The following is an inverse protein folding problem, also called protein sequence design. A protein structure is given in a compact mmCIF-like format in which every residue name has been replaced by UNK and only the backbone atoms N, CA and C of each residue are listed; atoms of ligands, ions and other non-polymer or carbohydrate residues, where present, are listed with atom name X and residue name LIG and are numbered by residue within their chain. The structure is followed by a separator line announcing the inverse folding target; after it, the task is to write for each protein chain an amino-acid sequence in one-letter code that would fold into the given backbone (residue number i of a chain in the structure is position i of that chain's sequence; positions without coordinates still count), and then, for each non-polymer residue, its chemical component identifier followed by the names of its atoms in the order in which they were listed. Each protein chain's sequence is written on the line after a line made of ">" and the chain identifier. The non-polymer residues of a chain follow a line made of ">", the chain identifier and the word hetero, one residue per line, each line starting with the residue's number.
data_IF_009747756407
#
_entry.id   IF_009747756407
#
_cell.length_a   1.000
_cell.length_b   1.000
_cell.length_c   1.000
_cell.angle_alpha   90.00
_cell.angle_beta   90.00
_cell.angle_gamma   90.00
#
_symmetry.space_group_name_H-M   'P 1'
#
loop_
_entity.id
_entity.type
_entity.pdbx_description
1 polymer ?
#
# COMPACT_ATOMS: atom_id res chain seq x y z
N UNK A 1 15.23 -27.42 54.11
CA UNK A 1 16.02 -26.64 53.02
C UNK A 1 15.06 -26.10 52.31
N UNK A 2 14.79 -24.24 51.91
CA UNK A 2 13.83 -24.21 50.90
C UNK A 2 14.99 -23.60 49.87
N UNK A 3 15.03 -24.32 48.69
CA UNK A 3 15.79 -23.41 47.62
C UNK A 3 14.92 -22.25 47.34
N UNK A 4 15.42 -21.55 47.45
CA UNK A 4 14.93 -19.63 46.83
C UNK A 4 15.86 -19.86 45.18
N UNK A 5 14.37 -19.83 44.12
CA UNK A 5 15.06 -19.62 42.86
C UNK A 5 15.19 -18.30 42.66
N UNK A 6 15.98 -17.90 42.56
CA UNK A 6 16.06 -16.58 41.74
C UNK A 6 15.71 -16.48 40.80
N UNK A 7 14.49 -15.39 40.45
CA UNK A 7 13.85 -15.10 38.98
C UNK A 7 15.00 -14.14 38.76
N UNK A 8 15.13 -13.97 37.39
CA UNK A 8 16.40 -13.31 36.85
C UNK A 8 15.46 -12.54 35.71
N UNK A 9 14.53 -11.31 35.93
CA UNK A 9 14.36 -10.69 35.19
C UNK A 9 15.18 -9.87 33.80
N UNK A 10 15.01 -10.86 32.75
CA UNK A 10 15.74 -10.38 31.55
C UNK A 10 15.10 -8.98 30.83
N UNK A 11 15.19 -8.14 31.37
CA UNK A 11 14.96 -6.74 30.84
C UNK A 11 15.38 -6.18 29.25
N UNK A 12 14.67 -7.33 28.26
CA UNK A 12 15.01 -6.66 26.72
C UNK A 12 15.57 -5.40 26.47
N UNK A 13 16.66 -4.53 26.59
CA UNK A 13 16.88 -3.37 26.47
C UNK A 13 16.31 -2.88 25.29
N UNK A 14 14.80 -2.00 24.97
CA UNK A 14 14.82 -1.82 23.63
C UNK A 14 15.34 -0.88 23.53
N UNK A 15 15.83 -1.01 22.39
CA UNK A 15 16.77 -0.32 21.47
C UNK A 15 16.38 1.10 21.32
N UNK A 16 16.72 2.07 21.18
CA UNK A 16 15.94 3.28 20.44
C UNK A 16 16.11 3.32 18.87
N UNK A 17 16.94 2.94 18.19
CA UNK A 17 17.00 2.54 16.68
C UNK A 17 15.89 1.84 16.11
N UNK A 18 15.16 1.00 16.32
CA UNK A 18 14.33 -0.33 16.44
C UNK A 18 12.29 0.92 15.94
N UNK A 19 12.41 1.27 17.33
CA UNK A 19 11.39 2.30 17.80
C UNK A 19 11.52 3.36 17.15
N UNK A 20 12.51 4.31 16.94
CA UNK A 20 12.82 5.03 15.47
C UNK A 20 12.41 4.96 14.02
N UNK A 21 12.93 3.85 13.60
CA UNK A 21 12.30 3.00 12.52
C UNK A 21 10.85 2.81 12.50
N UNK A 22 10.52 2.24 13.89
CA UNK A 22 8.72 2.07 13.37
C UNK A 22 8.08 3.52 13.15
N UNK A 23 8.18 3.86 13.95
CA UNK A 23 7.92 5.54 14.05
C UNK A 23 7.48 6.02 12.42
N UNK A 24 9.21 6.08 12.03
CA UNK A 24 9.45 6.59 10.73
C UNK A 24 8.67 5.88 9.65
N UNK A 25 8.91 5.02 9.46
CA UNK A 25 7.97 3.54 8.33
C UNK A 25 6.73 3.98 8.68
N UNK A 26 6.03 3.79 9.83
CA UNK A 26 4.52 4.03 9.73
C UNK A 26 3.92 5.19 9.26
N UNK A 27 4.92 6.08 9.04
CA UNK A 27 4.45 8.04 8.36
C UNK A 27 5.24 7.85 7.13
N UNK A 28 4.12 7.51 6.06
CA UNK A 28 4.70 8.09 4.76
C UNK A 28 5.24 8.77 4.40
N UNK A 29 5.00 9.98 4.64
CA UNK A 29 5.51 11.59 4.13
C UNK A 29 7.18 11.59 5.47
N UNK A 30 7.11 11.11 6.76
CA UNK A 30 8.55 11.10 6.95
C UNK A 30 9.37 10.32 6.63
N UNK A 31 9.24 8.96 6.07
CA UNK A 31 9.77 7.95 5.07
C UNK A 31 10.48 8.64 3.57
N UNK A 32 9.63 9.46 3.63
CA UNK A 32 9.48 9.82 2.36
C UNK A 32 10.50 11.10 2.21
N UNK A 33 10.43 12.11 3.41
CA UNK A 33 10.91 13.17 3.38
C UNK A 33 12.21 12.74 4.26
N UNK A 34 12.54 11.60 4.91
CA UNK A 34 13.91 11.24 5.59
C UNK A 34 14.93 10.98 4.12
N UNK A 35 13.90 9.76 3.10
CA UNK A 35 14.77 8.93 2.54
C UNK A 35 15.73 10.03 1.23
N UNK A 36 14.65 10.92 0.71
CA UNK A 36 14.95 11.66 -0.34
C UNK A 36 15.74 13.05 0.36
N UNK A 37 15.91 12.93 1.52
CA UNK A 37 16.66 14.55 2.34
C UNK A 37 16.14 15.75 2.47
N UNK A 38 14.88 16.14 2.58
CA UNK A 38 14.02 16.67 2.82
C UNK A 38 13.55 16.57 4.04
N UNK A 39 13.70 16.02 5.05
CA UNK A 39 13.72 15.97 6.54
C UNK A 39 14.82 17.07 7.15
N UNK A 40 13.46 17.99 7.78
CA UNK A 40 14.67 18.69 9.25
C UNK A 40 14.88 17.43 10.28
N UNK A 41 16.06 16.81 10.55
CA UNK A 41 15.90 15.82 11.65
C UNK A 41 16.15 16.44 12.68
N UNK A 42 16.24 17.80 13.24
CA UNK A 42 16.41 18.01 14.32
C UNK A 42 15.09 18.35 14.99
N UNK A 43 14.37 18.96 13.80
CA UNK A 43 12.77 19.09 14.25
C UNK A 43 11.81 17.37 14.50
N UNK A 44 12.17 16.75 13.22
CA UNK A 44 11.60 15.89 13.80
C UNK A 44 11.72 14.96 14.85
N UNK A 45 12.95 14.97 15.59
CA UNK A 45 13.34 14.46 16.70
C UNK A 45 12.79 15.17 17.92
N UNK A 46 12.75 16.60 17.97
CA UNK A 46 11.64 17.13 18.98
C UNK A 46 10.87 16.35 18.98
N UNK A 47 9.57 16.45 17.83
CA UNK A 47 8.06 15.92 17.35
C UNK A 47 7.99 14.37 17.81
N UNK A 48 9.13 13.60 17.34
CA UNK A 48 9.09 12.38 18.41
C UNK A 48 9.59 11.63 19.58
N UNK A 49 10.79 12.51 19.90
CA UNK A 49 11.16 12.32 21.09
C UNK A 49 10.08 11.82 22.20
N UNK A 50 8.35 12.75 22.57
CA UNK A 50 7.70 11.48 23.88
C UNK A 50 7.54 10.52 23.43
N UNK A 51 7.06 10.12 22.19
CA UNK A 51 6.96 8.84 21.74
C UNK A 51 7.92 7.80 21.70
N UNK A 52 9.17 8.49 21.66
CA UNK A 52 10.22 7.22 21.95
C UNK A 52 10.79 7.20 23.25
N UNK A 53 10.43 8.37 23.79
CA UNK A 53 10.82 8.21 25.70
C UNK A 53 9.96 6.77 26.19
N UNK A 54 8.95 7.30 26.20
CA UNK A 54 7.25 6.28 26.02
C UNK A 54 7.26 5.17 25.95
N UNK A 55 7.77 4.91 24.72
CA UNK A 55 7.81 3.41 24.00
C UNK A 55 9.79 2.42 24.65
N UNK A 56 10.54 3.13 25.17
CA UNK A 56 11.63 2.53 25.35
C UNK A 56 11.89 3.26 26.74
N UNK A 57 10.34 3.14 27.59
CA UNK A 57 11.20 3.89 28.78
C UNK A 57 12.47 4.31 29.38
N UNK A 58 13.14 5.39 28.59
CA UNK A 58 14.42 6.15 29.14
C UNK A 58 14.32 7.04 28.09
N UNK A 59 14.93 8.40 29.15
CA UNK A 59 15.23 9.28 28.21
C UNK A 59 16.11 9.50 27.55
N UNK A 60 15.91 10.07 26.06
CA UNK A 60 16.32 10.09 25.14
C UNK A 60 17.33 11.76 24.73
N UNK A 61 18.11 11.76 24.35
CA UNK A 61 18.88 12.99 23.71
C UNK A 61 17.97 13.43 22.06
N UNK A 62 18.16 14.27 21.58
CA UNK A 62 17.80 15.17 20.39
C UNK A 62 19.24 14.51 19.38
N UNK A 63 20.22 14.58 20.14
CA UNK A 63 21.52 14.20 19.34
C UNK A 63 21.44 12.29 19.06
N UNK A 64 21.08 11.42 20.13
CA UNK A 64 21.01 10.36 19.90
C UNK A 64 19.27 10.01 18.87
N UNK A 65 18.32 10.59 18.58
CA UNK A 65 17.09 10.64 17.63
C UNK A 65 17.76 11.08 16.23
N UNK A 66 18.57 12.25 16.03
CA UNK A 66 19.36 12.44 15.04
C UNK A 66 20.21 11.32 13.99
N UNK A 67 20.91 10.98 15.22
CA UNK A 67 22.25 10.09 14.50
C UNK A 67 21.44 8.75 14.21
N UNK A 68 20.00 8.77 15.37
CA UNK A 68 18.90 7.53 14.55
C UNK A 68 18.49 7.55 13.06
N UNK A 69 18.02 8.58 13.20
CA UNK A 69 17.35 8.83 11.42
C UNK A 69 18.81 9.07 10.59
N UNK A 70 19.42 9.46 10.64
CA UNK A 70 21.15 9.93 9.59
C UNK A 70 20.91 8.08 9.08
N UNK A 71 21.37 7.47 10.39
CA UNK A 71 21.74 5.79 9.67
C UNK A 71 20.98 5.07 9.43
N UNK A 72 19.30 5.83 9.40
CA UNK A 72 18.11 5.21 8.60
C UNK A 72 18.01 5.79 6.80
N UNK A 73 18.20 7.15 6.88
CA UNK A 73 18.53 7.44 5.64
C UNK A 73 19.66 7.08 4.93
N UNK A 74 20.59 6.51 5.55
CA UNK A 74 21.43 5.59 5.08
C UNK A 74 21.08 4.18 4.23
N UNK A 75 20.22 3.60 5.45
CA UNK A 75 19.91 2.21 5.08
C UNK A 75 18.66 2.33 3.88
N UNK A 76 17.75 3.15 3.89
CA UNK A 76 16.31 3.46 3.39
C UNK A 76 16.98 3.71 1.46
N UNK A 77 18.03 4.42 1.76
CA UNK A 77 18.48 4.81 0.51
C UNK A 77 18.97 3.75 -0.34
N UNK A 78 19.56 2.28 0.51
CA UNK A 78 20.08 1.36 -0.18
C UNK A 78 18.70 -0.12 -0.91
N UNK A 79 17.39 0.36 0.33
CA UNK A 79 16.52 0.05 -0.68
C UNK A 79 15.64 0.55 -1.62
N UNK A 80 15.87 -0.47 -2.93
CA UNK A 80 15.03 -0.19 -4.08
C UNK A 80 13.94 0.01 -3.92
N UNK A 81 13.21 1.37 -4.12
CA UNK A 81 11.50 2.03 -4.01
C UNK A 81 10.74 0.32 -4.24
N UNK A 82 9.96 -0.14 -3.88
CA UNK A 82 8.84 -0.75 -4.24
C UNK A 82 8.33 0.26 -5.05
N UNK A 83 7.92 1.66 -5.43
CA UNK A 83 7.77 2.31 -5.77
C UNK A 83 8.02 2.86 -7.50
N UNK A 84 8.08 2.15 -8.19
CA UNK A 84 8.61 2.64 -9.57
C UNK A 84 7.66 3.96 -10.01
N UNK A 85 8.73 4.71 -10.44
CA UNK A 85 7.99 5.96 -11.25
C UNK A 85 7.50 5.94 -12.44
N UNK A 86 6.03 5.29 -12.18
CA UNK A 86 5.26 5.46 -13.15
C UNK A 86 5.10 6.85 -14.02
N UNK A 87 5.60 6.89 -15.10
CA UNK A 87 5.32 8.29 -15.52
C UNK A 87 3.97 8.16 -16.19
N UNK A 88 2.93 9.18 -15.68
CA UNK A 88 1.47 8.59 -16.99
C UNK A 88 2.02 9.99 -17.65
N UNK A 89 1.44 8.89 -19.34
CA UNK A 89 1.92 8.82 -20.36
C UNK A 89 0.76 9.84 -20.98
N UNK A 90 -0.50 9.24 -20.77
CA UNK A 90 -1.51 9.68 -21.52
C UNK A 90 -2.91 9.75 -20.36
N UNK A 91 -3.96 10.67 -20.33
CA UNK A 91 -5.21 10.21 -19.94
C UNK A 91 -6.22 10.23 -20.71
N UNK A 92 -7.14 9.76 -21.14
CA UNK A 92 -8.38 9.50 -21.83
C UNK A 92 -9.70 9.36 -21.60
N UNK A 93 -10.65 10.44 -21.39
CA UNK A 93 -11.89 9.43 -21.08
C UNK A 93 -12.84 8.97 -22.67
N UNK A 94 -13.63 8.22 -21.83
CA UNK A 94 -14.69 7.50 -22.89
C UNK A 94 -16.06 7.67 -22.46
N UNK A 95 -16.82 7.91 -23.77
CA UNK A 95 -18.62 8.39 -23.07
C UNK A 95 -19.08 7.83 -24.43
N UNK A 96 -20.78 7.43 -24.65
CA UNK A 96 -20.91 7.20 -23.44
C UNK A 96 -20.64 5.15 -23.47
N UNK A 97 -20.99 5.05 -21.62
CA UNK A 97 -20.82 3.95 -21.36
C UNK A 97 -22.20 3.34 -20.86
N UNK A 98 -22.05 1.91 -21.04
CA UNK A 98 -22.84 0.79 -20.20
C UNK A 98 -22.23 0.38 -19.24
N UNK A 99 -23.07 0.07 -18.12
CA UNK A 99 -22.57 -0.99 -17.19
C UNK A 99 -23.54 -2.26 -16.76
N UNK A 100 -23.25 -3.12 -16.95
CA UNK A 100 -24.01 -4.45 -16.71
C UNK A 100 -23.44 -5.43 -15.73
N UNK A 101 -24.41 -5.57 -14.43
CA UNK A 101 -23.60 -6.49 -13.10
C UNK A 101 -24.56 -7.90 -13.16
N UNK A 102 -24.00 -8.89 -13.33
CA UNK A 102 -24.33 -10.13 -13.09
C UNK A 102 -23.84 -10.63 -12.08
N UNK A 103 -24.47 -11.52 -11.38
CA UNK A 103 -23.88 -12.22 -10.29
C UNK A 103 -23.05 -13.06 -10.65
N UNK A 104 -21.74 -13.45 -9.43
CA UNK A 104 -20.33 -14.15 -10.07
C UNK A 104 -20.99 -16.19 -9.56
N UNK A 105 -21.28 -16.63 -10.80
CA UNK A 105 -21.88 -17.98 -10.98
C UNK A 105 -20.85 -18.53 -11.55
N UNK A 106 -20.60 -20.09 -11.06
CA UNK A 106 -20.14 -20.78 -12.05
C UNK A 106 -20.11 -21.06 -13.46
N UNK A 107 -22.05 -21.28 -13.27
CA UNK A 107 -22.45 -21.40 -14.45
C UNK A 107 -22.12 -19.89 -15.59
N UNK A 108 -22.28 -18.55 -15.05
CA UNK A 108 -22.22 -17.10 -15.80
C UNK A 108 -20.50 -17.57 -15.88
N UNK A 109 -19.64 -17.37 -15.55
CA UNK A 109 -18.54 -17.39 -15.78
C UNK A 109 -17.81 -17.91 -16.85
N UNK A 110 -18.60 -19.60 -17.35
CA UNK A 110 -18.36 -19.97 -18.32
C UNK A 110 -18.98 -19.56 -19.85
N UNK A 111 -20.30 -18.86 -19.30
CA UNK A 111 -21.51 -17.92 -20.41
C UNK A 111 -20.11 -16.96 -21.47
N UNK A 112 -19.23 -16.29 -20.10
CA UNK A 112 -18.27 -15.04 -20.21
C UNK A 112 -17.00 -15.58 -20.81
N UNK A 113 -16.55 -16.63 -21.02
CA UNK A 113 -15.36 -17.19 -21.86
C UNK A 113 -16.55 -17.64 -23.59
N UNK A 114 -17.63 -17.68 -23.43
CA UNK A 114 -18.35 -17.58 -24.97
C UNK A 114 -18.55 -16.26 -25.45
N UNK A 115 -18.87 -15.30 -24.58
CA UNK A 115 -18.92 -13.71 -24.53
C UNK A 115 -17.34 -13.37 -25.48
N UNK A 116 -16.27 -13.63 -24.43
CA UNK A 116 -14.95 -13.49 -24.78
C UNK A 116 -14.67 -13.39 -26.13
N UNK A 117 -15.00 -15.24 -26.82
CA UNK A 117 -14.91 -15.59 -27.46
C UNK A 117 -15.50 -14.65 -29.16
N UNK A 118 -16.89 -14.86 -28.78
CA UNK A 118 -17.70 -14.36 -29.66
C UNK A 118 -17.93 -12.46 -30.25
N UNK A 119 -17.54 -11.59 -29.13
CA UNK A 119 -17.50 -10.63 -29.28
C UNK A 119 -16.57 -9.63 -30.41
N UNK A 120 -17.25 -9.31 -31.18
CA UNK A 120 -16.43 -8.46 -32.08
C UNK A 120 -16.73 -6.99 -31.32
N UNK A 121 -15.06 -6.57 -31.71
CA UNK A 121 -14.92 -5.18 -29.86
C UNK A 121 -13.74 -5.10 -31.85
N UNK A 122 -13.97 -3.30 -31.80
CA UNK A 122 -13.13 -2.80 -32.67
C UNK A 122 -11.89 -1.39 -31.87
N UNK A 123 -11.05 -1.31 -32.56
CA UNK A 123 -9.89 -0.50 -31.05
C UNK A 123 -10.67 0.91 -30.76
N UNK A 124 -11.59 1.18 -30.91
CA UNK A 124 -12.26 2.42 -30.68
C UNK A 124 -13.26 2.28 -29.59
N UNK A 125 -13.83 0.84 -28.93
CA UNK A 125 -14.74 0.64 -28.25
C UNK A 125 -13.88 0.52 -26.77
N UNK A 126 -14.28 0.53 -26.02
CA UNK A 126 -14.34 0.02 -24.55
C UNK A 126 -15.14 -0.76 -24.09
N UNK A 127 -14.35 -1.96 -23.96
CA UNK A 127 -15.33 -3.29 -22.76
C UNK A 127 -13.82 -3.59 -22.35
N UNK A 128 -13.97 -3.93 -20.58
CA UNK A 128 -13.47 -4.57 -19.41
C UNK A 128 -15.06 -5.16 -18.47
N UNK A 129 -14.13 -6.36 -18.07
CA UNK A 129 -14.74 -6.87 -17.18
C UNK A 129 -14.17 -7.14 -15.90
N UNK A 130 -15.01 -7.06 -15.07
CA UNK A 130 -14.61 -7.34 -13.23
C UNK A 130 -15.17 -8.27 -12.86
N UNK A 131 -14.17 -8.93 -12.58
CA UNK A 131 -15.05 -10.43 -11.71
C UNK A 131 -14.66 -9.84 -10.49
N UNK A 132 -15.46 -9.89 -9.40
CA UNK A 132 -15.37 -10.00 -8.01
C UNK A 132 -15.98 -11.11 -6.93
N UNK A 133 -15.84 -10.82 -5.62
CA UNK A 133 -16.25 -12.19 -5.22
C UNK A 133 -17.79 -12.78 -5.33
N UNK A 134 -18.97 -11.97 -5.31
CA UNK A 134 -20.47 -11.58 -5.27
C UNK A 134 -20.62 -11.08 -7.17
N UNK A 135 -20.05 -10.70 -7.34
CA UNK A 135 -20.44 -9.97 -8.73
C UNK A 135 -19.72 -9.84 -10.18
N UNK A 136 -20.43 -9.71 -11.00
CA UNK A 136 -19.11 -9.86 -12.06
C UNK A 136 -19.77 -8.62 -13.33
N UNK A 137 -18.76 -7.29 -13.15
CA UNK A 137 -19.04 -5.83 -13.45
C UNK A 137 -18.75 -6.01 -15.51
N UNK A 138 -19.91 -5.39 -15.91
CA UNK A 138 -19.22 -5.53 -17.79
C UNK A 138 -19.43 -4.17 -17.47
N UNK A 139 -18.15 -2.87 -18.24
CA UNK A 139 -18.37 -1.80 -18.76
C UNK A 139 -18.33 -1.58 -20.17
N UNK A 140 -18.84 -1.51 -20.78
CA UNK A 140 -18.59 -1.23 -22.02
C UNK A 140 -19.65 0.15 -23.09
N UNK A 141 -19.07 0.37 -24.02
CA UNK A 141 -19.33 1.37 -24.86
C UNK A 141 -20.55 0.79 -25.01
N UNK A 142 -21.67 1.63 -25.10
CA UNK A 142 -23.09 1.94 -25.16
C UNK A 142 -23.55 1.15 -26.60
N UNK A 143 -23.01 0.78 -27.67
CA UNK A 143 -23.52 0.16 -28.76
C UNK A 143 -23.51 -1.22 -28.57
N UNK A 144 -22.48 -1.51 -27.52
CA UNK A 144 -21.78 -3.04 -26.98
C UNK A 144 -23.10 -3.41 -26.39
N UNK A 145 -23.89 -2.26 -25.49
CA UNK A 145 -24.71 -3.19 -24.85
C UNK A 145 -25.83 -4.29 -24.88
N UNK A 146 -26.73 -4.11 -26.03
CA UNK A 146 -27.77 -4.80 -26.83
C UNK A 146 -26.79 -6.31 -27.47
N UNK A 147 -25.76 -6.25 -27.73
CA UNK A 147 -24.81 -7.89 -27.97
C UNK A 147 -24.85 -8.07 -26.94
N UNK A 148 -24.50 -7.69 -25.96
CA UNK A 148 -24.29 -8.13 -24.45
C UNK A 148 -25.38 -8.69 -23.81
N UNK A 149 -25.90 -7.93 -23.44
CA UNK A 149 -27.71 -8.77 -23.37
C UNK A 149 -28.31 -9.69 -24.25
N UNK A 150 -28.25 -9.56 -25.00
CA UNK A 150 -28.58 -10.65 -26.25
C UNK A 150 -27.94 -12.00 -26.37
N UNK A 151 -26.26 -12.25 -25.53
CA UNK A 151 -25.51 -13.02 -25.44
C UNK A 151 -25.87 -14.30 -24.33
N UNK A 152 -26.29 -13.70 -23.09
CA UNK A 152 -26.84 -14.00 -21.93
C UNK A 152 -27.80 -14.01 -21.77
#
# INVERSE_FOLDING_TARGET
>A
MRLFVKFVRIHIMIKIQPIVRDIVMAELEAYYALTNGYMNMSSYAYRIRPKVEELTKKQVTITSLVVSLSRLRKEFKKMKPLIHDVAIKNITTKLPLSEIIYKNTNEFIKELESLHKNISISQEDFFTITIGTTEVDIICSTILENKILKHF
#
